data_IF_724672562582
#
_entry.id   IF_724672562582
#
_cell.length_a   1.000
_cell.length_b   1.000
_cell.length_c   1.000
_cell.angle_alpha   90.00
_cell.angle_beta   90.00
_cell.angle_gamma   90.00
#
_symmetry.space_group_name_H-M   'P 1'
#
loop_
_entity.id
_entity.type
_entity.pdbx_description
1 polymer ?
#
# COMPACT_ATOMS: atom_id res chain seq x y z
N UNK A 1 -0.49 4.18 -12.33
CA UNK A 1 0.11 3.10 -11.78
C UNK A 1 0.27 2.06 -12.88
N UNK A 2 -0.91 1.95 -13.34
CA UNK A 2 -0.51 0.82 -14.77
C UNK A 2 -2.30 0.31 -14.50
N UNK A 3 -2.15 -1.21 -15.09
CA UNK A 3 -3.42 -1.80 -15.30
C UNK A 3 -3.52 -2.75 -13.80
N UNK A 4 -2.26 -3.28 -13.37
CA UNK A 4 -2.31 -4.23 -12.24
C UNK A 4 -2.50 -3.90 -10.87
N UNK A 5 -3.64 -3.22 -10.66
CA UNK A 5 -3.62 -2.18 -9.55
C UNK A 5 -5.43 -2.74 -8.85
N UNK A 6 -5.20 -3.12 -7.10
CA UNK A 6 -6.42 -3.41 -6.65
C UNK A 6 -6.07 -1.95 -5.72
N UNK A 7 -7.34 -1.83 -5.10
CA UNK A 7 -7.55 -0.32 -4.19
C UNK A 7 -8.46 -1.08 -2.72
N UNK A 8 -7.85 -0.65 -1.86
CA UNK A 8 -9.08 -0.90 -0.11
C UNK A 8 -9.27 0.56 -0.49
N UNK A 9 -10.25 0.97 -0.02
CA UNK A 9 -10.18 2.20 0.23
C UNK A 9 -11.35 2.03 1.70
N UNK A 10 -11.19 3.09 2.72
CA UNK A 10 -12.20 3.49 3.64
C UNK A 10 -12.30 5.29 3.67
N UNK A 11 -13.95 5.57 3.69
CA UNK A 11 -14.27 6.54 3.61
C UNK A 11 -14.59 7.75 4.70
N UNK A 12 -14.24 8.23 5.55
CA UNK A 12 -15.24 8.65 6.39
C UNK A 12 -15.61 10.24 6.02
N UNK A 13 -16.78 10.54 6.26
CA UNK A 13 -17.61 11.96 6.54
C UNK A 13 -17.36 12.31 7.70
N UNK A 14 -16.81 13.38 8.66
CA UNK A 14 -17.12 13.89 9.89
C UNK A 14 -17.60 14.92 9.73
N UNK A 15 -18.53 15.43 10.53
CA UNK A 15 -19.00 17.20 10.28
C UNK A 15 -18.73 17.68 11.88
N UNK A 16 -18.90 18.46 12.69
CA UNK A 16 -18.91 19.18 13.85
C UNK A 16 -19.77 18.98 13.88
N UNK A 17 -20.00 18.55 15.64
CA UNK A 17 -21.29 18.90 16.39
C UNK A 17 -21.14 19.97 17.49
N UNK A 18 -19.97 19.57 18.01
CA UNK A 18 -19.72 20.97 18.88
C UNK A 18 -17.72 21.68 18.89
N UNK A 19 -18.04 22.55 19.61
CA UNK A 19 -16.40 22.95 19.42
C UNK A 19 -15.16 22.06 19.18
N UNK A 20 -15.15 20.95 20.02
CA UNK A 20 -14.28 20.48 20.06
C UNK A 20 -14.34 18.94 19.47
N UNK A 21 -15.62 18.44 18.67
CA UNK A 21 -16.71 17.50 18.56
C UNK A 21 -16.78 16.79 17.07
N UNK A 22 -16.81 16.05 16.37
CA UNK A 22 -16.77 15.54 15.11
C UNK A 22 -17.30 14.34 15.58
N UNK A 23 -18.63 14.00 14.76
CA UNK A 23 -19.11 13.02 14.42
C UNK A 23 -19.12 12.39 13.10
N UNK A 24 -19.57 10.92 13.41
CA UNK A 24 -19.30 10.42 11.57
C UNK A 24 -20.54 10.41 11.16
N UNK A 25 -20.84 10.43 9.99
CA UNK A 25 -21.74 10.26 9.18
C UNK A 25 -21.89 9.90 7.62
N UNK A 26 -22.91 8.94 7.52
CA UNK A 26 -23.40 8.34 6.35
C UNK A 26 -24.08 8.88 5.59
N UNK A 27 -23.13 8.84 4.16
CA UNK A 27 -23.58 10.30 2.45
C UNK A 27 -23.20 9.32 1.59
N UNK A 28 -24.10 8.74 1.11
CA UNK A 28 -23.61 8.00 -0.26
C UNK A 28 -23.19 8.96 -1.35
N UNK A 29 -23.27 10.16 -1.49
CA UNK A 29 -22.33 10.69 -2.84
C UNK A 29 -21.03 11.63 -2.17
N UNK A 30 -19.83 10.81 -2.75
CA UNK A 30 -18.77 11.60 -2.35
C UNK A 30 -18.73 12.94 -2.78
N UNK A 31 -19.66 13.36 -3.80
CA UNK A 31 -19.10 14.40 -4.62
C UNK A 31 -19.40 16.06 -3.55
N UNK A 32 -20.68 15.31 -3.24
CA UNK A 32 -21.41 16.16 -1.81
C UNK A 32 -20.94 16.05 -0.86
N UNK A 33 -20.20 14.74 -0.42
CA UNK A 33 -19.40 15.46 0.63
C UNK A 33 -18.31 16.37 0.30
N UNK A 34 -17.61 16.21 -0.92
CA UNK A 34 -16.66 16.88 -1.15
C UNK A 34 -16.69 18.34 -1.33
N UNK A 35 -17.86 18.64 -1.89
CA UNK A 35 -18.68 19.90 -1.69
C UNK A 35 -18.47 20.30 -0.70
N UNK A 36 -19.06 20.03 0.12
CA UNK A 36 -19.57 20.32 1.75
C UNK A 36 -18.43 20.61 2.39
N UNK A 37 -17.26 19.80 1.98
CA UNK A 37 -15.77 19.95 2.70
C UNK A 37 -14.74 20.97 2.20
N UNK A 38 -14.83 21.22 1.05
CA UNK A 38 -14.23 22.62 0.50
C UNK A 38 -14.90 23.92 1.09
N UNK A 39 -16.76 23.64 0.61
CA UNK A 39 -17.16 25.09 0.75
C UNK A 39 -17.41 25.29 2.49
N UNK A 40 -17.07 24.66 3.22
CA UNK A 40 -17.25 24.51 4.88
C UNK A 40 -15.83 23.86 5.49
N UNK A 41 -14.47 23.60 5.28
CA UNK A 41 -13.97 22.44 5.84
C UNK A 41 -13.44 22.79 7.60
N UNK A 42 -14.02 23.72 8.29
CA UNK A 42 -14.28 23.97 9.37
C UNK A 42 -15.13 22.89 10.24
N UNK A 43 -16.46 22.59 9.76
CA UNK A 43 -17.43 22.09 9.97
C UNK A 43 -17.94 20.80 9.18
N UNK A 44 -16.52 20.25 8.77
CA UNK A 44 -16.94 19.30 7.49
C UNK A 44 -15.65 18.58 7.35
N UNK A 45 -15.32 17.51 7.24
CA UNK A 45 -13.94 16.90 6.39
C UNK A 45 -14.04 15.30 6.13
N UNK A 46 -13.24 15.19 5.28
CA UNK A 46 -13.37 13.85 4.85
C UNK A 46 -12.12 12.77 5.27
N UNK A 47 -12.03 11.73 5.96
CA UNK A 47 -11.02 11.29 6.13
C UNK A 47 -11.04 9.74 5.21
N UNK A 48 -10.19 9.85 4.25
CA UNK A 48 -9.72 9.29 3.41
C UNK A 48 -8.10 8.04 3.70
N UNK A 49 -8.57 6.95 4.26
CA UNK A 49 -7.70 5.63 3.77
C UNK A 49 -7.57 4.93 2.90
N UNK A 50 -6.81 5.05 2.33
CA UNK A 50 -6.68 4.29 0.73
C UNK A 50 -5.91 3.56 0.47
N UNK A 51 -5.48 2.27 0.34
CA UNK A 51 -4.96 1.73 0.15
C UNK A 51 -4.14 0.75 -1.38
N UNK A 52 -3.37 1.00 -2.00
CA UNK A 52 -3.01 1.29 -3.05
C UNK A 52 -2.17 -0.16 -3.57
N UNK A 53 -2.58 -1.46 -4.25
CA UNK A 53 -1.66 -2.70 -4.18
C UNK A 53 -1.58 -2.60 -5.88
N UNK A 54 0.13 -2.38 -5.82
CA UNK A 54 0.24 -2.79 -7.40
C UNK A 54 1.01 -4.33 -7.59
N UNK A 55 0.55 -4.85 -8.57
CA UNK A 55 1.50 -6.15 -8.62
C UNK A 55 2.22 -6.20 -9.79
N UNK A 56 3.09 -5.38 -9.52
CA UNK A 56 4.19 -5.18 -10.57
C UNK A 56 5.80 -5.16 -9.69
N UNK A 57 6.47 -5.90 -10.23
CA UNK A 57 7.97 -5.37 -10.00
C UNK A 57 8.56 -4.33 -10.25
N UNK A 58 9.75 -3.90 -9.21
CA UNK A 58 10.63 -2.97 -9.17
C UNK A 58 11.89 -3.67 -9.42
N UNK A 59 12.24 -3.73 -10.83
CA UNK A 59 13.63 -4.27 -11.01
C UNK A 59 14.85 -3.48 -10.52
N UNK A 60 14.65 -2.13 -10.85
CA UNK A 60 15.87 -1.46 -11.02
C UNK A 60 15.70 0.00 -10.15
N UNK A 61 16.90 1.12 -9.99
CA UNK A 61 16.67 2.37 -9.60
C UNK A 61 15.85 3.23 -10.11
N UNK A 62 15.88 3.21 -11.72
CA UNK A 62 14.64 3.87 -12.70
C UNK A 62 14.10 3.59 -12.49
N UNK A 63 13.18 2.27 -12.19
CA UNK A 63 11.84 2.43 -12.10
C UNK A 63 11.73 2.76 -11.18
N UNK A 64 12.50 2.57 -9.59
CA UNK A 64 11.93 2.98 -8.42
C UNK A 64 11.54 4.20 -8.04
N UNK A 65 12.64 5.27 -8.92
CA UNK A 65 12.27 6.75 -8.98
C UNK A 65 11.17 6.84 -9.79
N UNK A 66 11.03 6.21 -11.05
CA UNK A 66 9.27 6.61 -11.77
C UNK A 66 8.45 6.04 -10.60
N UNK A 67 8.55 5.22 -10.41
CA UNK A 67 7.25 5.01 -9.17
C UNK A 67 7.40 5.81 -7.97
N UNK A 68 8.48 6.47 -7.45
CA UNK A 68 8.25 7.98 -6.78
C UNK A 68 7.73 8.90 -6.98
N UNK A 69 7.95 9.12 -8.29
CA UNK A 69 7.29 10.32 -9.20
C UNK A 69 5.80 9.70 -9.19
N UNK A 70 5.36 8.77 -9.55
CA UNK A 70 4.05 8.31 -9.67
C UNK A 70 3.44 8.81 -8.59
N UNK A 71 3.96 8.27 -7.48
CA UNK A 71 3.09 8.58 -5.77
C UNK A 71 3.17 10.13 -5.62
N UNK A 72 4.12 10.64 -6.07
CA UNK A 72 4.32 11.89 -5.45
C UNK A 72 3.35 13.05 -6.65
N UNK A 73 2.90 12.42 -7.78
CA UNK A 73 2.03 12.89 -8.77
C UNK A 73 0.60 12.79 -8.32
N UNK A 74 0.22 11.68 -7.70
CA UNK A 74 -1.07 11.31 -7.26
C UNK A 74 -1.27 11.69 -5.99
N UNK A 75 -0.31 12.29 -5.01
CA UNK A 75 -0.20 12.98 -3.92
C UNK A 75 -0.59 14.14 -4.11
N UNK A 76 0.03 14.78 -5.42
CA UNK A 76 -0.66 16.51 -5.68
C UNK A 76 -1.74 16.37 -6.28
N UNK A 77 -2.34 15.71 -7.07
CA UNK A 77 -3.90 15.37 -7.55
C UNK A 77 -4.98 15.47 -6.55
N UNK A 78 -4.38 14.55 -5.45
CA UNK A 78 -5.19 14.63 -4.37
C UNK A 78 -5.07 16.00 -3.34
N UNK A 79 -4.17 17.04 -3.27
CA UNK A 79 -3.92 18.12 -2.65
C UNK A 79 -5.04 18.82 -3.68
N UNK A 80 -4.98 19.38 -5.43
CA UNK A 80 -5.92 20.14 -5.87
C UNK A 80 -7.06 19.16 -5.66
N UNK A 81 -7.47 18.21 -5.37
CA UNK A 81 -8.73 17.52 -5.40
C UNK A 81 -9.07 17.98 -3.99
N UNK A 82 -8.50 18.85 -2.71
CA UNK A 82 -8.89 18.63 -1.58
C UNK A 82 -9.23 17.72 -0.67
N UNK A 83 -8.56 16.72 -1.01
CA UNK A 83 -8.53 15.16 -0.06
C UNK A 83 -7.78 15.28 0.52
N UNK A 84 -6.31 15.48 0.26
CA UNK A 84 -5.27 15.22 1.14
C UNK A 84 -5.19 15.68 2.97
N UNK A 85 -6.12 16.76 3.31
CA UNK A 85 -6.17 17.38 4.56
C UNK A 85 -6.30 16.04 5.70
N UNK A 86 -6.81 15.00 5.88
CA UNK A 86 -6.96 13.68 6.18
C UNK A 86 -6.61 12.42 5.55
N UNK A 87 -5.66 12.33 4.50
CA UNK A 87 -5.72 11.99 3.68
C UNK A 87 -4.58 10.41 4.93
N UNK A 88 -4.84 9.17 4.98
CA UNK A 88 -3.73 8.31 5.03
C UNK A 88 -3.67 7.09 3.69
N UNK A 89 -2.45 7.43 3.01
CA UNK A 89 -2.41 6.31 2.09
C UNK A 89 -0.93 5.38 2.23
N UNK A 90 -1.34 4.23 1.73
CA UNK A 90 -0.39 3.39 1.91
C UNK A 90 -0.15 2.75 0.31
N UNK A 91 0.56 3.00 -0.62
CA UNK A 91 1.08 2.30 -2.03
C UNK A 91 2.07 1.13 -1.89
N UNK A 92 1.43 -0.14 -2.27
CA UNK A 92 1.98 -1.63 -1.78
C UNK A 92 2.26 -2.25 -3.23
N UNK A 93 3.79 -2.17 -2.95
CA UNK A 93 4.04 -2.98 -4.39
C UNK A 93 4.28 -4.61 -4.03
N UNK A 94 3.53 -5.40 -4.58
CA UNK A 94 3.55 -6.93 -4.38
C UNK A 94 4.20 -7.59 -5.36
N UNK A 95 5.08 -8.30 -5.31
CA UNK A 95 5.39 -9.30 -6.54
C UNK A 95 4.25 -9.88 -7.48
N UNK A 96 4.52 -9.46 -8.81
CA UNK A 96 2.99 -10.24 -9.65
C UNK A 96 3.79 -11.47 -9.77
N UNK A 97 4.67 -12.78 -8.73
CA UNK A 97 4.48 -14.34 -8.89
C UNK A 97 3.47 -14.55 -8.03
N UNK A 98 2.73 -13.57 -6.97
CA UNK A 98 1.43 -13.94 -6.65
C UNK A 98 0.44 -14.46 -7.73
N UNK A 99 0.27 -14.24 -8.63
CA UNK A 99 -0.56 -14.52 -9.66
C UNK A 99 -0.49 -15.22 -10.48
N UNK A 100 0.28 -16.12 -10.08
CA UNK A 100 1.09 -17.36 -10.69
C UNK A 100 -0.19 -18.73 -10.46
N UNK A 101 -0.52 -19.21 -11.09
CA UNK A 101 -1.25 -20.68 -10.90
C UNK A 101 -0.52 -21.78 -9.41
N UNK A 102 0.52 -21.87 -9.30
CA UNK A 102 0.74 -22.82 -8.27
C UNK A 102 1.11 -21.64 -6.74
N UNK A 103 0.98 -20.53 -7.11
CA UNK A 103 0.83 -19.73 -5.80
C UNK A 103 0.40 -20.34 -4.23
N UNK A 104 -0.76 -20.82 -4.19
CA UNK A 104 -1.06 -20.69 -2.98
C UNK A 104 -0.93 -22.69 -2.97
N UNK A 105 -0.37 -23.04 -3.42
CA UNK A 105 0.46 -24.63 -2.98
C UNK A 105 1.90 -23.75 -2.62
N UNK A 106 2.56 -22.68 -3.27
CA UNK A 106 3.91 -22.54 -2.31
C UNK A 106 3.19 -21.69 -0.98
N UNK A 107 2.54 -20.75 -1.06
CA UNK A 107 1.73 -20.21 -0.06
C UNK A 107 1.93 -20.78 1.00
N UNK A 108 0.71 -22.22 1.15
CA UNK A 108 0.36 -23.44 2.01
C UNK A 108 2.01 -23.77 2.35
N UNK A 109 2.95 -24.22 1.49
CA UNK A 109 4.26 -24.82 1.80
C UNK A 109 4.89 -24.01 2.93
N UNK A 110 5.45 -22.61 2.31
CA UNK A 110 5.73 -21.83 3.00
C UNK A 110 5.36 -21.78 4.96
N UNK A 111 4.02 -21.24 4.90
CA UNK A 111 3.35 -21.32 6.43
C UNK A 111 3.75 -23.10 6.92
N UNK A 112 4.02 -23.66 6.49
CA UNK A 112 4.33 -25.24 6.92
C UNK A 112 5.73 -25.51 7.04
N UNK A 113 6.77 -24.53 6.52
CA UNK A 113 7.90 -25.12 6.80
C UNK A 113 8.80 -23.79 8.08
N UNK A 114 9.31 -24.76 8.51
CA UNK A 114 10.39 -24.23 9.36
C UNK A 114 10.47 -23.15 9.19
N UNK A 115 10.97 -22.17 9.92
CA UNK A 115 11.61 -21.04 9.76
C UNK A 115 12.79 -20.76 10.06
N UNK A 116 13.52 -20.22 9.48
CA UNK A 116 15.47 -19.88 9.56
C UNK A 116 15.61 -18.44 9.32
N UNK A 117 16.58 -18.19 10.79
CA UNK A 117 17.40 -17.18 11.11
C UNK A 117 17.97 -16.68 9.90
N UNK A 118 17.83 -15.63 9.36
CA UNK A 118 18.49 -14.68 8.03
C UNK A 118 18.78 -13.21 8.51
N UNK A 119 20.02 -12.70 8.40
CA UNK A 119 20.33 -11.76 8.43
C UNK A 119 20.08 -10.65 7.71
N UNK A 120 19.21 -9.37 7.72
CA UNK A 120 18.91 -8.92 6.78
C UNK A 120 19.19 -7.69 7.18
N UNK A 121 19.78 -6.52 6.01
CA UNK A 121 20.27 -4.78 6.61
C UNK A 121 20.66 -5.52 8.18
N UNK A 122 21.60 -6.17 8.28
CA UNK A 122 21.94 -5.71 10.32
C UNK A 122 20.87 -6.93 11.18
N UNK A 123 19.92 -7.29 10.76
CA UNK A 123 18.86 -7.64 11.77
C UNK A 123 18.44 -9.10 11.61
N UNK A 124 18.40 -9.64 12.16
CA UNK A 124 17.88 -11.25 12.42
C UNK A 124 16.46 -11.43 12.01
N UNK A 125 15.85 -11.91 10.92
CA UNK A 125 14.73 -12.26 10.58
C UNK A 125 14.75 -13.68 10.38
N UNK A 126 13.30 -14.27 11.14
CA UNK A 126 12.57 -15.27 10.26
C UNK A 126 12.20 -15.33 8.61
N UNK A 127 12.86 -16.40 8.17
CA UNK A 127 12.37 -16.88 7.00
C UNK A 127 12.49 -17.82 6.73
N UNK A 128 11.58 -18.33 5.64
CA UNK A 128 11.35 -19.73 4.84
C UNK A 128 12.73 -20.19 4.44
N UNK A 129 12.84 -21.45 4.58
CA UNK A 129 14.00 -22.69 3.81
C UNK A 129 14.91 -21.81 2.73
N UNK A 130 15.48 -21.42 2.88
CA UNK A 130 16.32 -20.97 1.22
C UNK A 130 16.21 -21.88 -0.13
N UNK A 131 16.27 -22.86 0.16
CA UNK A 131 15.71 -23.85 -1.11
C UNK A 131 14.43 -23.82 -1.26
N UNK A 132 13.40 -23.68 -0.38
CA UNK A 132 12.11 -23.28 -0.67
C UNK A 132 12.11 -21.97 -1.51
N UNK A 133 12.30 -21.15 -0.94
CA UNK A 133 12.52 -20.26 -1.88
C UNK A 133 13.14 -19.87 -2.96
N UNK A 134 13.64 -20.57 -3.44
CA UNK A 134 14.63 -20.57 -4.88
C UNK A 134 13.25 -21.14 -5.69
N UNK A 135 13.16 -22.33 -5.12
CA UNK A 135 11.88 -23.88 -5.89
C UNK A 135 11.21 -22.64 -6.44
N UNK A 136 10.56 -21.98 -5.08
CA UNK A 136 9.13 -21.01 -5.25
C UNK A 136 9.61 -20.06 -6.56
N UNK A 137 10.35 -19.06 -6.51
CA UNK A 137 10.84 -17.66 -7.21
C UNK A 137 11.16 -18.74 -8.45
N UNK A 138 11.56 -19.58 -9.05
CA UNK A 138 12.00 -20.12 -10.64
C UNK A 138 10.75 -20.38 -10.97
N UNK A 139 10.08 -21.47 -10.33
CA UNK A 139 8.51 -22.39 -11.01
C UNK A 139 7.45 -20.95 -10.98
N UNK A 140 7.26 -20.31 -9.97
CA UNK A 140 6.11 -19.07 -9.89
C UNK A 140 6.44 -17.85 -10.86
N UNK A 141 7.85 -17.89 -11.71
CA UNK A 141 8.76 -17.12 -12.99
C UNK A 141 8.00 -17.37 -13.96
N UNK A 142 8.42 -18.77 -13.99
CA UNK A 142 8.32 -19.62 -15.18
C UNK A 142 6.53 -19.86 -15.58
N UNK A 143 5.59 -19.51 -14.70
CA UNK A 143 4.24 -19.88 -14.90
C UNK A 143 4.43 -18.31 -15.57
N UNK A 144 4.49 -17.38 -14.43
CA UNK A 144 3.79 -15.97 -15.31
C UNK A 144 4.36 -15.55 -16.90
N UNK A 145 5.63 -16.15 -16.99
CA UNK A 145 5.83 -15.89 -18.46
C UNK A 145 5.44 -16.39 -19.42
N UNK A 146 4.78 -17.34 -18.88
CA UNK A 146 3.72 -18.11 -20.06
C UNK A 146 2.03 -17.44 -20.34
N UNK A 147 1.87 -16.67 -19.28
CA UNK A 147 0.61 -15.65 -18.62
C UNK A 147 0.29 -14.64 -19.99
N UNK A 148 -0.59 -14.54 -20.33
CA UNK A 148 -1.06 -13.16 -20.71
C UNK A 148 -1.16 -12.16 -20.07
N UNK A 149 -1.57 -10.93 -20.43
CA UNK A 149 -2.22 -9.77 -19.27
C UNK A 149 -3.09 -10.19 -18.99
N UNK A 150 -4.17 -10.40 -19.95
CA UNK A 150 -5.49 -10.96 -19.80
C UNK A 150 -5.41 -11.75 -18.36
N UNK A 151 -5.03 -13.39 -18.86
CA UNK A 151 -5.04 -14.04 -17.45
C UNK A 151 -4.21 -13.46 -15.85
N UNK A 152 -3.29 -12.63 -15.92
CA UNK A 152 -2.71 -12.11 -15.10
C UNK A 152 -3.76 -10.91 -14.02
N UNK A 153 -4.57 -9.97 -15.52
CA UNK A 153 -5.57 -9.45 -14.46
C UNK A 153 -6.61 -10.15 -14.06
N UNK A 154 -7.42 -11.63 -14.66
CA UNK A 154 -8.21 -12.29 -14.51
C UNK A 154 -7.77 -13.09 -12.55
N UNK A 155 -6.73 -13.54 -13.01
CA UNK A 155 -5.97 -14.01 -11.63
C UNK A 155 -5.87 -12.44 -10.42
N UNK A 156 -5.05 -11.26 -10.55
CA UNK A 156 -5.44 -10.47 -9.87
C UNK A 156 -6.83 -10.35 -9.30
N UNK A 157 -7.87 -10.42 -10.29
CA UNK A 157 -9.23 -9.62 -9.56
C UNK A 157 -9.69 -10.81 -8.72
N UNK A 158 -9.51 -12.37 -8.87
CA UNK A 158 -9.48 -13.10 -8.04
C UNK A 158 -8.96 -13.05 -6.49
N UNK A 159 -8.26 -12.35 -6.35
CA UNK A 159 -7.44 -11.82 -4.71
C UNK A 159 -8.80 -11.42 -3.91
N UNK A 160 -9.29 -11.92 -2.98
CA UNK A 160 -10.24 -11.25 -1.74
C UNK A 160 -9.70 -9.61 -1.06
N UNK A 161 -10.00 -9.08 -1.31
CA UNK A 161 -9.69 -7.70 -0.48
C UNK A 161 -9.52 -7.92 0.84
N UNK A 162 -9.99 -9.09 1.63
CA UNK A 162 -9.53 -9.31 3.00
C UNK A 162 -8.16 -9.75 2.99
N UNK A 163 -7.79 -10.21 2.07
CA UNK A 163 -6.12 -10.89 2.07
C UNK A 163 -5.06 -10.07 1.80
N UNK A 164 -5.47 -8.89 1.11
CA UNK A 164 -4.74 -7.64 1.13
C UNK A 164 -4.66 -6.72 2.03
N UNK A 165 -3.29 -7.42 3.05
CA UNK A 165 -3.41 -7.07 4.51
C UNK A 165 -1.95 -7.30 4.95
N UNK A 166 -0.94 -6.98 6.00
CA UNK A 166 0.31 -7.15 6.27
C UNK A 166 0.42 -8.68 6.49
N UNK A 167 -0.51 -9.42 7.10
CA UNK A 167 -0.28 -10.99 7.57
C UNK A 167 -0.90 -11.70 6.24
N UNK A 168 -1.21 -11.06 5.63
CA UNK A 168 -1.90 -11.79 4.21
C UNK A 168 -1.21 -11.63 2.82
N UNK A 169 -1.35 -11.17 1.83
CA UNK A 169 -0.77 -11.20 0.76
C UNK A 169 0.38 -10.32 1.15
N UNK A 170 1.05 -9.40 1.99
CA UNK A 170 1.75 -9.06 1.61
C UNK A 170 3.20 -9.23 2.48
N UNK A 171 3.34 -10.42 3.58
CA UNK A 171 4.49 -10.28 4.42
C UNK A 171 5.32 -10.62 3.79
N UNK A 172 5.55 -11.95 2.91
CA UNK A 172 6.38 -12.20 2.40
C UNK A 172 6.70 -12.08 0.59
N UNK A 173 5.69 -11.11 0.20
CA UNK A 173 5.57 -10.97 -1.26
C UNK A 173 5.61 -9.52 -1.52
N UNK A 174 5.25 -8.59 -0.30
CA UNK A 174 5.69 -6.98 -0.64
C UNK A 174 6.90 -6.76 -0.73
N UNK A 175 7.46 -6.15 -2.18
CA UNK A 175 8.58 -5.59 -2.51
C UNK A 175 8.84 -4.80 -1.80
N UNK A 176 8.23 -3.70 -2.19
CA UNK A 176 7.94 -2.30 -1.56
C UNK A 176 6.78 -1.07 -1.14
N UNK A 177 6.72 -0.52 -0.08
CA UNK A 177 6.13 -0.05 0.45
C UNK A 177 6.09 1.91 0.30
N UNK A 178 5.35 2.66 0.39
CA UNK A 178 5.23 4.24 0.64
C UNK A 178 3.86 4.08 1.75
N UNK A 179 4.15 4.94 2.60
CA UNK A 179 3.02 5.64 3.95
C UNK A 179 3.10 6.71 3.17
N UNK A 180 2.02 7.54 3.12
CA UNK A 180 2.38 9.17 3.08
C UNK A 180 1.02 9.59 4.08
N UNK A 181 1.20 10.04 5.27
CA UNK A 181 0.27 10.67 5.98
C UNK A 181 -0.35 11.77 6.05
N UNK A 182 -1.12 12.67 6.28
CA UNK A 182 -1.29 14.06 6.04
C UNK A 182 -1.12 14.23 7.82
N UNK A 183 -0.67 15.79 8.19
CA UNK A 183 -0.23 15.95 9.72
C UNK A 183 -2.06 16.10 10.26
N UNK A 184 -3.35 16.32 9.44
CA UNK A 184 -4.57 15.89 10.19
C UNK A 184 -4.82 14.67 10.20
N UNK A 185 -4.63 13.72 9.60
CA UNK A 185 -4.64 12.11 9.94
C UNK A 185 -4.17 11.87 11.00
N UNK A 186 -2.64 12.28 11.28
CA UNK A 186 -1.46 11.79 12.35
C UNK A 186 -2.11 12.86 13.49
N UNK A 187 -2.17 13.96 13.71
CA UNK A 187 -3.36 14.36 14.67
C UNK A 187 -4.88 13.70 15.43
N UNK A 188 -5.44 13.35 14.22
CA UNK A 188 -6.34 12.66 14.44
C UNK A 188 -6.63 10.59 15.10
N UNK A 189 -5.67 10.23 14.57
CA UNK A 189 -5.09 8.57 14.47
C UNK A 189 -4.28 8.38 15.49
N UNK A 190 -2.96 9.13 15.53
CA UNK A 190 -1.66 8.89 16.41
C UNK A 190 -1.08 10.26 16.56
N UNK A 191 -2.05 11.09 17.34
CA UNK A 191 -1.66 12.26 18.42
C UNK A 191 -0.53 12.23 18.89
N UNK A 192 -0.02 10.84 19.41
CA UNK A 192 1.09 10.47 20.73
C UNK A 192 2.26 10.18 20.05
N UNK A 193 2.32 10.17 18.70
CA UNK A 193 3.58 9.44 17.82
C UNK A 193 4.10 10.61 17.15
N UNK A 194 2.97 11.34 16.77
CA UNK A 194 3.88 12.70 16.04
C UNK A 194 5.15 13.22 16.25
N UNK A 195 5.91 13.29 15.45
CA UNK A 195 7.57 13.40 15.54
C UNK A 195 7.86 14.95 14.60
N UNK A 196 8.67 16.13 14.98
CA UNK A 196 9.09 16.95 14.71
C UNK A 196 9.16 16.54 12.57
N UNK A 197 9.77 15.39 12.05
CA UNK A 197 9.56 15.22 10.77
C UNK A 197 8.32 15.30 10.63
N UNK A 198 7.27 14.43 10.79
CA UNK A 198 6.07 14.40 10.41
C UNK A 198 5.37 16.02 10.24
N UNK A 199 5.59 16.47 11.42
CA UNK A 199 5.15 17.92 10.77
C UNK A 199 5.60 18.69 9.87
N UNK A 200 7.03 18.74 9.63
CA UNK A 200 7.50 18.96 8.51
C UNK A 200 7.44 18.77 6.98
N UNK A 201 7.01 17.28 6.99
CA UNK A 201 6.59 16.33 5.95
C UNK A 201 5.25 16.70 5.28
N UNK A 202 5.43 17.67 4.31
CA UNK A 202 3.98 18.39 3.44
C UNK A 202 4.01 17.51 2.21
N UNK A 203 4.81 17.37 1.57
CA UNK A 203 4.80 16.34 0.59
C UNK A 203 4.84 17.16 -0.73
N UNK A 204 5.42 18.35 -0.30
CA UNK A 204 5.27 19.51 -1.70
C UNK A 204 6.51 19.20 -2.31
N UNK A 205 7.31 17.73 -1.76
CA UNK A 205 8.60 17.68 -2.70
C UNK A 205 8.59 16.37 -2.92
N UNK A 206 9.17 15.68 -4.00
CA UNK A 206 9.29 14.45 -4.04
C UNK A 206 10.07 13.70 -3.37
N UNK A 207 11.48 14.73 -2.54
CA UNK A 207 12.22 14.20 -1.36
C UNK A 207 11.19 13.37 -0.58
N UNK A 208 10.15 13.65 -0.13
CA UNK A 208 9.06 13.31 0.84
C UNK A 208 8.85 11.83 0.99
N UNK A 209 8.36 11.50 -0.60
CA UNK A 209 8.09 10.35 -1.19
C UNK A 209 9.68 9.36 -0.80
N UNK A 210 9.25 8.21 0.43
CA UNK A 210 10.55 7.73 0.58
C UNK A 210 9.51 6.04 0.57
N UNK A 211 10.54 4.96 -0.58
CA UNK A 211 9.94 3.74 -1.28
C UNK A 211 10.57 2.77 -0.24
N UNK A 212 10.78 2.44 1.12
CA UNK A 212 10.39 1.32 2.14
C UNK A 212 10.78 -0.28 1.28
N UNK A 213 11.94 -0.80 2.09
CA UNK A 213 11.72 -2.26 1.32
C UNK A 213 11.16 -3.00 2.31
N UNK A 214 11.00 -3.99 1.87
CA UNK A 214 10.08 -4.98 2.77
C UNK A 214 11.50 -5.73 3.34
N UNK A 215 11.45 -6.06 4.46
CA UNK A 215 12.80 -6.76 4.81
C UNK A 215 12.38 -9.07 4.92
N UNK A 216 11.20 -9.07 4.78
CA UNK A 216 10.80 -10.52 4.68
C UNK A 216 9.97 -10.77 3.18
N UNK A 217 10.68 -10.12 2.34
CA UNK A 217 9.92 -9.98 1.33
C UNK A 217 11.40 -11.35 0.22
N UNK A 218 10.26 -12.40 0.15
CA UNK A 218 10.86 -13.88 -0.19
C UNK A 218 11.61 -14.22 -1.23
N UNK A 219 11.69 -13.69 -2.29
CA UNK A 219 11.46 -14.06 -3.88
C UNK A 219 13.18 -13.63 -4.10
N UNK A 220 13.89 -14.56 -4.65
CA UNK A 220 15.30 -14.64 -5.27
C UNK A 220 15.10 -14.54 -6.80
N UNK A 221 16.10 -13.51 -7.20
CA UNK A 221 16.25 -13.15 -8.60
C UNK A 221 17.57 -14.39 -9.45
#
# INVERSE_FOLDING_TARGET
FGKRVLLKTDVKYKKRESEDFFGWRLESNFEKMLNKTKNNPKDNRIELNLQVYIFNRIDDKKEKEKRRQQIFDFVQYLKDEGLFEYLELGVIFIDERVLAPSYDKFRSKIYRSDEVVVEVEGEEIYMPPMKLRREMSKVLQEELDKMSEKELLVSMRKINKEDLTYDGIREYNGQYQCWIYSIGILEEKYSSSITKKDRERTYDKISDVELIKYKKYIYIN
#
